data_IF_019429565579
#
_entry.id   IF_019429565579
#
_cell.length_a   1.000
_cell.length_b   1.000
_cell.length_c   1.000
_cell.angle_alpha   90.00
_cell.angle_beta   90.00
_cell.angle_gamma   90.00
#
_symmetry.space_group_name_H-M   'P 1'
#
loop_
_entity.id
_entity.type
_entity.pdbx_description
1 polymer ?
#
# COMPACT_ATOMS: atom_id res chain seq x y z
N UNK A 1 -2.90 -33.80 43.69
CA UNK A 1 -3.92 -33.10 42.40
C UNK A 1 -3.07 -32.82 41.41
N UNK A 2 -1.11 -33.10 41.91
CA UNK A 2 -0.10 -33.22 40.20
C UNK A 2 -0.43 -34.19 39.46
N UNK A 3 -0.24 -35.39 39.71
CA UNK A 3 -0.38 -36.32 39.21
C UNK A 3 -1.81 -36.53 37.70
N UNK A 4 -2.64 -36.43 38.23
CA UNK A 4 -3.92 -36.38 37.33
C UNK A 4 -3.75 -35.08 36.33
N UNK A 5 -2.87 -33.60 36.84
CA UNK A 5 -2.97 -33.13 35.10
C UNK A 5 -1.86 -33.34 34.79
N UNK A 6 -0.72 -33.80 35.10
CA UNK A 6 0.47 -34.47 34.76
C UNK A 6 -0.21 -35.55 32.98
N UNK A 7 -0.99 -36.37 33.58
CA UNK A 7 -1.58 -37.40 32.88
C UNK A 7 -2.55 -36.97 31.99
N UNK A 8 -3.13 -35.72 31.94
CA UNK A 8 -4.25 -35.28 31.25
C UNK A 8 -2.94 -34.60 30.10
N UNK A 9 -2.38 -33.76 30.12
CA UNK A 9 -1.33 -33.29 29.51
C UNK A 9 0.10 -34.34 29.08
N UNK A 10 -0.22 -35.41 28.94
CA UNK A 10 0.73 -36.11 28.13
C UNK A 10 0.31 -36.72 26.96
N UNK A 11 -1.20 -37.42 27.51
CA UNK A 11 -2.22 -37.67 26.66
C UNK A 11 -2.66 -36.60 25.33
N UNK A 12 -2.76 -35.35 25.85
CA UNK A 12 -3.01 -34.09 24.93
C UNK A 12 -1.69 -34.37 24.39
N UNK A 13 -0.46 -34.07 24.56
CA UNK A 13 0.72 -33.74 23.33
C UNK A 13 0.66 -35.41 22.88
N UNK A 14 0.72 -36.63 23.29
CA UNK A 14 0.58 -37.37 22.55
C UNK A 14 -0.66 -37.54 21.43
N UNK A 15 -1.53 -37.40 21.50
CA UNK A 15 -2.76 -37.33 21.00
C UNK A 15 -2.38 -36.21 19.40
N UNK A 16 -1.89 -35.02 20.18
CA UNK A 16 -1.67 -34.17 19.41
C UNK A 16 -0.37 -34.39 18.13
N UNK A 17 0.93 -35.30 18.77
CA UNK A 17 1.35 -35.64 18.11
C UNK A 17 1.22 -36.54 17.16
N UNK A 18 0.74 -37.29 17.04
CA UNK A 18 -0.37 -38.52 16.58
C UNK A 18 -0.92 -37.90 15.03
N UNK A 19 -1.63 -36.64 15.80
CA UNK A 19 -2.59 -36.07 14.60
C UNK A 19 -1.47 -35.06 13.63
N UNK A 20 -0.21 -35.31 13.90
CA UNK A 20 0.68 -34.22 13.11
C UNK A 20 1.37 -35.41 12.29
N UNK A 21 1.42 -36.54 12.89
CA UNK A 21 2.26 -37.66 12.12
C UNK A 21 1.26 -38.21 11.33
N UNK A 22 0.03 -38.06 11.00
CA UNK A 22 -0.99 -38.68 10.40
C UNK A 22 -0.86 -37.50 9.06
N UNK A 23 -0.49 -36.23 9.72
CA UNK A 23 -1.49 -34.95 8.26
C UNK A 23 0.34 -34.88 7.56
N UNK A 24 1.31 -35.46 8.19
CA UNK A 24 2.74 -35.63 7.20
C UNK A 24 2.58 -36.61 6.45
N UNK A 25 1.93 -37.97 6.69
CA UNK A 25 1.67 -39.49 5.94
C UNK A 25 0.88 -38.46 4.86
N UNK A 26 -0.05 -38.59 5.25
CA UNK A 26 -1.36 -37.88 4.08
C UNK A 26 -0.53 -36.83 3.05
N UNK A 27 0.13 -36.42 3.20
CA UNK A 27 1.05 -34.87 2.28
C UNK A 27 0.51 -33.53 2.31
N UNK A 28 -0.59 -33.59 4.13
CA UNK A 28 -1.28 -32.45 3.99
C UNK A 28 -0.70 -31.20 3.95
N UNK A 29 0.26 -31.14 4.72
CA UNK A 29 1.36 -29.90 4.59
C UNK A 29 1.66 -29.50 2.96
N UNK A 30 1.72 -30.55 2.24
CA UNK A 30 1.92 -30.13 0.16
C UNK A 30 0.88 -29.92 -0.23
N UNK A 31 -0.65 -29.88 -0.07
CA UNK A 31 -2.31 -29.36 0.07
C UNK A 31 -1.67 -27.55 0.06
N UNK A 32 -1.83 -27.46 1.41
CA UNK A 32 -1.52 -26.64 2.20
C UNK A 32 -0.65 -25.13 1.11
N UNK A 33 0.65 -25.73 0.64
CA UNK A 33 1.41 -24.95 0.25
C UNK A 33 1.29 -24.80 -1.23
N UNK A 34 0.01 -25.89 -1.59
CA UNK A 34 -0.21 -25.62 -2.88
C UNK A 34 -1.63 -25.04 -3.05
N UNK A 35 -2.29 -24.68 -1.90
CA UNK A 35 -3.35 -23.83 -2.14
C UNK A 35 -2.91 -22.86 -1.59
N UNK A 36 -1.51 -22.62 -0.96
CA UNK A 36 -1.45 -21.08 -0.71
C UNK A 36 -0.53 -20.20 -1.92
N UNK A 37 -0.30 -21.09 -2.66
CA UNK A 37 0.75 -20.47 -3.99
C UNK A 37 -0.65 -19.55 -4.75
N UNK A 38 -1.62 -20.42 -4.66
CA UNK A 38 -3.26 -19.96 -5.74
C UNK A 38 -3.29 -19.01 -4.79
N UNK A 39 -3.83 -18.42 -3.78
CA UNK A 39 -3.44 -17.00 -2.76
C UNK A 39 -2.75 -15.91 -2.93
N UNK A 40 -3.92 -14.77 -3.51
CA UNK A 40 -3.26 -13.62 -3.88
C UNK A 40 -2.47 -12.36 -2.86
N UNK A 41 -3.15 -12.62 -1.93
CA UNK A 41 -2.59 -12.02 -0.49
C UNK A 41 -1.61 -12.59 0.24
N UNK A 42 -1.01 -11.84 1.03
CA UNK A 42 -0.48 -12.65 2.34
C UNK A 42 -1.37 -13.42 3.64
N UNK A 43 -2.18 -12.44 3.76
CA UNK A 43 -3.39 -13.24 4.87
C UNK A 43 -4.08 -14.29 3.82
N UNK A 44 -4.40 -14.93 3.18
CA UNK A 44 -5.02 -15.97 2.53
C UNK A 44 -3.93 -16.55 2.66
N UNK A 45 -2.71 -16.40 2.34
CA UNK A 45 -1.56 -17.43 2.43
C UNK A 45 -1.66 -17.79 3.43
N UNK A 46 -1.64 -17.30 4.71
CA UNK A 46 -1.25 -17.34 5.90
C UNK A 46 -2.32 -18.21 6.40
N UNK A 47 -3.93 -18.30 6.03
CA UNK A 47 -4.98 -19.07 6.16
C UNK A 47 -4.80 -20.22 5.73
N UNK A 48 -4.25 -20.28 4.47
CA UNK A 48 -4.56 -21.51 3.88
C UNK A 48 -2.89 -22.25 4.20
N UNK A 49 -1.98 -21.78 4.96
CA UNK A 49 -0.73 -22.40 5.41
C UNK A 49 -1.30 -23.36 7.29
N UNK A 50 -2.34 -22.42 7.71
CA UNK A 50 -3.13 -22.62 9.07
C UNK A 50 -4.07 -23.52 8.66
N UNK A 51 -4.38 -24.14 7.75
CA UNK A 51 -5.97 -25.12 7.55
C UNK A 51 -5.45 -26.22 7.73
N UNK A 52 -6.72 -26.22 9.12
CA UNK A 52 -6.81 -27.55 9.45
C UNK A 52 -8.17 -28.64 9.33
N UNK A 53 -7.47 -29.92 9.27
CA UNK A 53 -8.70 -30.79 8.86
C UNK A 53 -10.13 -30.25 9.74
N UNK A 54 -11.61 -30.95 9.83
CA UNK A 54 -11.92 -30.43 10.82
C UNK A 54 -13.04 -31.96 10.61
N UNK A 55 -13.24 -32.86 11.84
CA UNK A 55 -13.97 -33.71 11.92
C UNK A 55 -15.59 -33.35 11.78
N UNK A 56 -15.79 -31.90 12.24
CA UNK A 56 -17.20 -31.63 13.13
C UNK A 56 -18.09 -31.59 11.39
N UNK A 57 -19.31 -32.72 10.94
CA UNK A 57 -19.80 -32.32 10.09
C UNK A 57 -20.83 -31.04 9.43
N UNK A 58 -21.27 -30.39 10.75
CA UNK A 58 -21.36 -29.05 10.58
C UNK A 58 -20.60 -27.86 9.74
N UNK A 59 -19.39 -27.89 10.59
CA UNK A 59 -18.21 -26.87 10.04
C UNK A 59 -17.80 -27.57 8.86
N UNK A 60 -17.84 -28.51 8.60
CA UNK A 60 -17.56 -29.08 7.25
C UNK A 60 -18.49 -28.68 6.36
N UNK A 61 -19.96 -28.63 6.43
CA UNK A 61 -21.00 -28.68 5.68
C UNK A 61 -20.49 -26.74 4.73
N UNK A 62 -20.69 -26.33 6.08
CA UNK A 62 -20.53 -24.79 5.85
C UNK A 62 -19.56 -24.57 5.28
N UNK A 63 -18.33 -24.70 5.51
CA UNK A 63 -17.25 -24.53 4.52
C UNK A 63 -17.04 -25.07 3.00
N UNK A 64 -17.75 -26.43 3.09
CA UNK A 64 -18.24 -26.48 1.73
C UNK A 64 -18.83 -25.98 1.03
N UNK A 65 -19.74 -25.43 1.58
CA UNK A 65 -20.69 -24.45 1.17
C UNK A 65 -20.32 -22.79 0.73
N UNK A 66 -19.48 -22.57 1.35
CA UNK A 66 -18.94 -21.06 1.30
C UNK A 66 -18.33 -21.09 0.16
N UNK A 67 -17.36 -22.30 -0.26
CA UNK A 67 -16.35 -22.70 -1.19
C UNK A 67 -17.26 -22.90 -2.53
N UNK A 68 -18.39 -23.38 -2.64
CA UNK A 68 -19.55 -23.72 -3.64
C UNK A 68 -19.88 -22.42 -3.77
N UNK A 69 -20.11 -21.59 -3.38
CA UNK A 69 -21.06 -19.98 -3.33
C UNK A 69 -19.53 -19.12 -3.98
N UNK A 70 -18.62 -19.22 -3.71
CA UNK A 70 -17.31 -18.88 -4.22
C UNK A 70 -17.03 -19.14 -5.33
N UNK A 71 -16.72 -20.06 -5.80
CA UNK A 71 -16.59 -20.75 -6.86
C UNK A 71 -17.83 -20.89 -8.47
N UNK A 72 -18.91 -20.60 -7.71
CA UNK A 72 -20.06 -20.06 -9.15
C UNK A 72 -19.94 -18.87 -9.00
N UNK A 73 -19.87 -17.78 -7.92
CA UNK A 73 -19.38 -16.90 -8.58
C UNK A 73 -18.14 -16.24 -9.06
N UNK A 74 -17.63 -16.98 -8.80
CA UNK A 74 -16.01 -16.63 -9.97
C UNK A 74 -16.53 -17.46 -11.28
N UNK A 75 -17.08 -18.02 -11.21
CA UNK A 75 -17.44 -18.80 -12.44
C UNK A 75 -18.57 -17.90 -13.37
N UNK A 76 -19.25 -17.42 -13.03
CA UNK A 76 -20.49 -16.64 -13.73
C UNK A 76 -20.78 -15.23 -13.51
N UNK A 77 -19.58 -14.49 -12.76
CA UNK A 77 -20.06 -13.40 -12.76
C UNK A 77 -18.37 -12.46 -13.44
N UNK A 78 -18.50 -11.74 -14.46
CA UNK A 78 -17.50 -11.23 -15.28
C UNK A 78 -16.86 -10.33 -14.34
N UNK A 79 -16.95 -9.82 -13.69
CA UNK A 79 -16.00 -9.19 -12.60
C UNK A 79 -16.33 -9.43 -11.47
N UNK A 80 -15.03 -10.09 -10.32
CA UNK A 80 -14.92 -10.66 -9.53
C UNK A 80 -14.86 -9.00 -8.64
N UNK A 81 -15.02 -8.98 -7.47
CA UNK A 81 -15.00 -7.95 -6.55
C UNK A 81 -13.64 -8.12 -5.81
N UNK A 82 -12.80 -9.02 -6.24
CA UNK A 82 -11.46 -9.28 -5.40
C UNK A 82 -10.78 -8.52 -5.86
N UNK A 83 -9.95 -8.04 -4.92
CA UNK A 83 -8.82 -6.55 -5.46
C UNK A 83 -7.59 -7.05 -4.20
N UNK A 84 -6.91 -5.98 -4.27
CA UNK A 84 -5.44 -6.32 -3.68
C UNK A 84 -6.02 -5.90 -2.40
N UNK A 85 -5.58 -6.89 -1.07
CA UNK A 85 -5.97 -6.80 0.18
C UNK A 85 -4.16 -7.13 1.02
N UNK A 86 -4.13 -6.18 1.59
CA UNK A 86 -2.88 -6.38 2.79
C UNK A 86 -2.92 -6.17 3.96
N UNK A 87 -2.15 -6.92 4.83
CA UNK A 87 -1.82 -7.46 6.39
C UNK A 87 -1.68 -5.94 6.57
N UNK A 88 -3.12 -5.26 7.27
CA UNK A 88 -2.85 -3.79 8.03
C UNK A 88 -2.57 -3.88 9.39
N UNK A 89 -3.17 -5.00 10.09
CA UNK A 89 -3.25 -5.19 11.15
C UNK A 89 -2.07 -4.32 12.15
N UNK A 90 -0.52 -4.99 11.49
CA UNK A 90 0.60 -3.94 11.77
C UNK A 90 0.75 -2.49 11.51
N UNK A 91 -0.16 -2.09 10.86
CA UNK A 91 0.15 -0.46 10.49
C UNK A 91 -1.04 -0.15 11.96
N UNK A 92 -2.09 -0.51 11.96
CA UNK A 92 -3.15 -0.28 12.82
C UNK A 92 -2.53 -0.70 14.51
N UNK A 93 -1.90 -1.22 14.52
CA UNK A 93 -1.13 -1.62 16.15
C UNK A 93 0.04 -0.75 16.38
N UNK A 94 0.50 -0.07 15.12
CA UNK A 94 1.60 1.34 15.62
C UNK A 94 0.92 2.32 15.72
N UNK A 95 -0.37 2.64 14.93
CA UNK A 95 -1.28 3.93 14.68
C UNK A 95 -1.76 4.02 16.66
N UNK A 96 -2.32 3.33 16.66
CA UNK A 96 -2.04 2.93 18.21
C UNK A 96 -1.73 3.07 19.44
N UNK A 97 -0.19 3.13 18.77
CA UNK A 97 0.80 3.49 20.58
C UNK A 97 1.21 5.31 19.36
N UNK A 98 0.51 5.69 18.69
CA UNK A 98 0.90 7.20 17.97
C UNK A 98 1.96 6.90 17.05
N UNK A 99 2.34 5.90 16.64
CA UNK A 99 3.40 6.08 15.89
C UNK A 99 3.20 6.30 14.36
N UNK A 100 4.47 6.94 13.62
CA UNK A 100 4.25 7.71 12.61
C UNK A 100 3.79 6.54 11.03
N UNK A 101 2.99 6.36 10.24
CA UNK A 101 2.64 5.45 9.34
C UNK A 101 3.64 6.36 8.13
N UNK A 102 4.25 5.55 6.95
CA UNK A 102 4.97 6.47 6.08
C UNK A 102 3.65 6.23 4.63
N UNK A 103 3.87 6.58 3.55
CA UNK A 103 2.85 7.08 2.57
C UNK A 103 2.50 5.67 1.95
N UNK A 104 3.21 4.66 1.49
CA UNK A 104 3.08 3.53 1.09
C UNK A 104 2.10 2.57 2.21
N UNK A 105 2.22 2.87 3.26
CA UNK A 105 1.32 2.01 4.08
C UNK A 105 0.01 2.34 4.24
N UNK A 106 0.24 3.62 3.93
CA UNK A 106 -1.29 4.33 3.57
C UNK A 106 -2.25 3.87 2.48
N UNK A 107 -1.22 3.92 1.24
CA UNK A 107 -1.55 3.38 0.12
C UNK A 107 -2.28 2.19 0.26
N UNK A 108 -1.26 0.58 1.05
CA UNK A 108 -1.56 -0.75 1.33
C UNK A 108 -3.06 -0.51 2.03
N UNK A 109 -3.36 0.81 3.42
CA UNK A 109 -4.39 0.69 3.57
C UNK A 109 -5.82 1.14 2.80
N UNK A 110 -5.59 1.75 1.87
CA UNK A 110 -6.45 2.25 0.85
C UNK A 110 -6.92 1.39 0.04
N UNK A 111 -5.86 0.68 -0.85
CA UNK A 111 -6.04 -0.64 -1.28
C UNK A 111 -7.04 -1.61 -0.71
N UNK A 112 -6.91 -1.77 -0.02
CA UNK A 112 -7.73 -2.65 1.57
C UNK A 112 -8.88 -2.43 2.09
N UNK A 113 -9.22 -1.26 2.22
CA UNK A 113 -10.13 -0.66 2.43
C UNK A 113 -12.24 -0.30 0.36
N UNK A 114 -11.04 -0.06 0.12
CA UNK A 114 -11.13 -0.05 -1.70
C UNK A 114 -11.92 -1.60 -2.06
N UNK A 115 -11.40 -2.18 -1.28
CA UNK A 115 -11.68 -3.93 -2.05
C UNK A 115 -12.48 -4.21 -0.84
N UNK A 116 -12.39 -4.10 0.68
CA UNK A 116 -13.64 -4.16 1.48
C UNK A 116 -14.72 -3.59 0.80
N UNK A 117 -14.66 -2.53 0.87
CA UNK A 117 -16.34 -1.58 0.57
C UNK A 117 -16.77 -2.28 -1.28
N UNK A 118 -15.87 -2.55 -2.09
CA UNK A 118 -16.14 -3.05 -3.36
C UNK A 118 -17.03 -4.81 -2.93
N UNK A 119 -16.50 -5.38 -1.96
CA UNK A 119 -17.12 -6.77 -1.77
C UNK A 119 -18.08 -6.21 -0.80
N UNK A 120 -18.58 -5.42 0.20
CA UNK A 120 -19.45 -5.18 0.39
C UNK A 120 -20.49 -5.08 -0.35
N UNK A 121 -20.51 -3.71 -1.15
CA UNK A 121 -21.34 -3.74 -2.14
C UNK A 121 -21.83 -4.47 -3.13
N UNK A 122 -20.81 -5.50 -3.27
CA UNK A 122 -21.08 -6.48 -4.79
C UNK A 122 -22.25 -7.32 -3.98
N UNK A 123 -21.62 -8.06 -2.62
CA UNK A 123 -22.92 -9.03 -2.16
C UNK A 123 -24.33 -8.64 -1.28
N UNK A 124 -23.94 -6.86 -1.19
CA UNK A 124 -25.59 -6.04 -1.19
C UNK A 124 -26.56 -6.30 -1.78
N UNK A 125 -27.40 -6.08 -1.81
CA UNK A 125 -29.01 -6.42 -1.92
C UNK A 125 -29.52 -7.55 -3.25
N UNK A 126 -29.84 -7.98 -4.02
CA UNK A 126 -30.18 -9.13 -4.55
C UNK A 126 -29.40 -9.85 -4.81
N UNK A 127 -28.45 -10.10 -4.60
CA UNK A 127 -27.01 -11.36 -4.90
C UNK A 127 -26.88 -12.19 -3.34
N UNK A 128 -27.82 -11.84 -2.38
CA UNK A 128 -28.04 -12.46 -0.53
C UNK A 128 -28.79 -13.38 -1.64
N UNK A 129 -30.01 -13.93 -2.69
CA UNK A 129 -30.79 -15.02 -3.04
C UNK A 129 -29.26 -16.12 -3.67
N UNK A 130 -28.37 -15.66 -3.99
CA UNK A 130 -27.37 -16.66 -5.09
C UNK A 130 -26.28 -17.27 -4.35
N UNK A 131 -25.95 -16.06 -3.19
CA UNK A 131 -24.64 -16.39 -2.45
C UNK A 131 -25.30 -16.15 -0.75
N UNK A 132 -25.92 -16.54 -0.27
CA UNK A 132 -26.23 -16.08 1.38
C UNK A 132 -24.93 -16.39 2.21
N UNK A 133 -24.14 -16.87 2.00
CA UNK A 133 -22.39 -16.98 2.89
C UNK A 133 -21.78 -16.18 2.89
N UNK A 134 -21.82 -16.02 1.60
CA UNK A 134 -20.72 -14.54 0.80
C UNK A 134 -21.42 -13.44 1.91
N UNK A 135 -22.86 -13.66 1.41
CA UNK A 135 -23.31 -11.73 1.58
C UNK A 135 -23.18 -12.06 3.22
N UNK A 136 -23.77 -12.63 4.05
CA UNK A 136 -23.47 -12.74 5.42
C UNK A 136 -22.16 -12.14 5.92
N UNK A 137 -21.20 -13.03 5.37
CA UNK A 137 -19.76 -12.33 5.39
C UNK A 137 -19.19 -11.57 4.97
N UNK A 138 -20.17 -10.86 4.50
CA UNK A 138 -19.87 -9.45 3.94
C UNK A 138 -20.68 -8.49 4.28
N UNK A 139 -21.71 -8.57 4.74
CA UNK A 139 -22.43 -7.49 5.94
C UNK A 139 -21.54 -7.57 7.00
N UNK A 140 -20.83 -7.79 7.63
CA UNK A 140 -20.04 -7.68 8.44
C UNK A 140 -18.78 -6.61 8.17
N UNK A 141 -18.61 -6.37 6.92
CA UNK A 141 -17.94 -5.69 6.59
C UNK A 141 -18.19 -4.23 6.70
N UNK A 142 -17.77 -3.40 7.95
CA UNK A 142 -18.12 -1.65 7.49
C UNK A 142 -17.62 -1.05 7.09
N UNK A 143 -17.78 -0.47 5.83
CA UNK A 143 -17.58 0.97 5.21
C UNK A 143 -16.95 2.19 5.78
N UNK A 144 -15.76 2.44 5.81
CA UNK A 144 -14.87 3.19 6.33
C UNK A 144 -14.59 4.37 5.25
N UNK A 145 -15.67 5.06 4.13
CA UNK A 145 -15.82 5.89 3.39
C UNK A 145 -14.92 7.41 4.06
N UNK A 146 -15.31 7.55 4.95
CA UNK A 146 -14.59 8.96 5.72
C UNK A 146 -13.26 8.60 6.22
N UNK A 147 -12.95 7.72 5.96
CA UNK A 147 -11.24 7.42 6.33
C UNK A 147 -10.49 7.26 5.22
N UNK A 148 -11.44 6.76 3.88
CA UNK A 148 -10.94 6.04 2.84
C UNK A 148 -10.85 7.35 2.01
N UNK A 149 -12.02 8.41 1.93
CA UNK A 149 -11.46 9.69 1.48
C UNK A 149 -10.81 10.82 2.38
N UNK A 150 -10.43 10.50 3.40
CA UNK A 150 -8.87 11.76 4.07
C UNK A 150 -7.83 11.19 3.69
N UNK A 151 -7.91 9.67 3.70
CA UNK A 151 -6.74 8.98 2.85
C UNK A 151 -6.32 9.72 1.15
N UNK A 152 -7.08 9.63 0.40
CA UNK A 152 -7.28 10.13 -1.18
C UNK A 152 -7.20 11.43 -1.16
N UNK A 153 -7.83 12.62 0.28
CA UNK A 153 -7.28 14.38 0.25
C UNK A 153 -5.92 13.79 0.28
N UNK A 154 -5.34 13.74 0.87
CA UNK A 154 -3.59 13.81 1.30
C UNK A 154 -2.48 13.20 0.26
N UNK A 155 -3.22 12.07 -0.11
CA UNK A 155 -1.97 11.27 -0.64
C UNK A 155 -3.03 10.92 -2.58
N UNK A 156 -2.26 11.22 -3.30
CA UNK A 156 -2.46 10.86 -4.98
C UNK A 156 -2.14 9.73 -5.30
N UNK A 157 -2.51 8.86 -6.24
CA UNK A 157 -2.54 7.31 -6.70
C UNK A 157 -1.02 7.02 -6.86
N UNK A 158 -0.13 7.68 -6.96
CA UNK A 158 1.31 7.16 -6.73
C UNK A 158 2.21 7.30 -5.12
N UNK A 159 1.33 7.93 -4.15
CA UNK A 159 1.56 7.77 -2.96
C UNK A 159 2.06 9.36 -2.68
N UNK A 160 2.24 10.27 -3.51
CA UNK A 160 2.93 11.38 -3.15
C UNK A 160 1.69 12.35 -2.41
N UNK A 161 2.42 13.25 -1.51
CA UNK A 161 1.54 14.23 -0.36
C UNK A 161 0.52 15.27 -1.73
N UNK A 162 -0.02 15.48 -1.79
CA UNK A 162 -1.07 16.69 -2.66
C UNK A 162 -0.87 17.77 -2.51
N UNK A 163 -0.92 18.91 -3.43
CA UNK A 163 -0.52 20.02 -2.89
C UNK A 163 -1.92 20.61 -1.84
N UNK A 164 -2.59 20.47 -1.89
CA UNK A 164 -3.74 20.49 -1.43
C UNK A 164 -4.15 19.80 0.02
N UNK A 165 -3.02 18.80 0.25
CA UNK A 165 -3.58 18.31 1.53
C UNK A 165 -3.59 18.53 2.82
N UNK A 166 -3.20 20.11 2.70
CA UNK A 166 -3.72 21.22 3.88
C UNK A 166 -3.17 22.92 3.22
N UNK A 167 -4.13 23.27 3.92
CA UNK A 167 -3.63 25.22 3.43
C UNK A 167 -2.13 25.34 3.41
N UNK A 168 -1.14 24.77 4.66
CA UNK A 168 -0.49 25.38 5.02
C UNK A 168 0.82 25.11 3.86
N UNK A 169 0.66 23.71 3.32
CA UNK A 169 1.31 22.72 2.51
C UNK A 169 0.73 23.54 1.17
N UNK A 170 -0.31 23.99 0.71
CA UNK A 170 -0.40 24.78 -0.57
C UNK A 170 -0.23 25.84 -0.15
N UNK A 171 0.14 26.63 0.25
CA UNK A 171 0.56 28.04 0.76
C UNK A 171 2.01 27.67 0.88
N UNK A 172 2.99 27.08 0.99
CA UNK A 172 3.99 26.69 1.18
C UNK A 172 5.07 26.80 -0.20
N UNK A 173 3.87 25.59 -0.98
CA UNK A 173 4.75 25.11 -2.13
C UNK A 173 4.23 26.60 -3.35
N UNK A 174 3.22 27.58 -2.70
CA UNK A 174 2.56 28.25 -3.56
C UNK A 174 4.21 29.48 -3.76
N UNK A 175 4.49 29.48 -2.66
CA UNK A 175 5.35 30.83 -2.26
C UNK A 175 6.89 29.82 -2.97
N UNK A 176 7.15 29.06 -2.24
CA UNK A 176 8.08 28.01 -3.35
C UNK A 176 8.42 28.05 -4.72
N UNK A 177 7.23 28.30 -5.56
CA UNK A 177 7.30 28.32 -7.14
C UNK A 177 7.34 29.89 -7.16
N UNK A 178 6.68 31.08 -6.21
CA UNK A 178 6.68 32.37 -6.47
C UNK A 178 8.14 32.48 -6.86
N UNK A 179 8.94 32.17 -6.19
CA UNK A 179 10.41 32.77 -5.76
C UNK A 179 11.33 31.64 -6.73
N UNK A 180 11.07 30.14 -6.87
CA UNK A 180 11.87 30.23 -8.05
C UNK A 180 11.71 30.77 -9.84
N UNK A 181 10.21 31.04 -9.73
CA UNK A 181 9.72 31.91 -11.19
C UNK A 181 10.46 33.59 -11.08
N UNK A 182 10.45 34.19 -9.99
CA UNK A 182 11.70 35.41 -9.71
C UNK A 182 12.90 35.37 -9.87
N UNK A 183 13.60 33.60 -9.65
CA UNK A 183 14.80 33.41 -9.88
C UNK A 183 15.26 33.59 -11.02
N UNK A 184 14.28 32.84 -11.93
CA UNK A 184 14.04 32.45 -13.28
C UNK A 184 14.43 33.82 -14.13
N UNK A 185 13.21 34.02 -13.74
CA UNK A 185 13.09 35.72 -14.01
C UNK A 185 14.60 36.56 -14.34
N UNK A 186 14.91 36.72 -13.03
CA UNK A 186 16.28 37.56 -12.99
C UNK A 186 17.89 36.89 -13.69
N UNK A 187 17.84 35.77 -13.69
CA UNK A 187 18.55 35.24 -14.76
C UNK A 187 18.43 35.22 -16.01
N UNK A 188 17.10 35.43 -16.39
CA UNK A 188 16.78 35.62 -17.52
C UNK A 188 16.82 37.60 -18.33
N UNK A 189 16.81 38.17 -17.16
CA UNK A 189 17.25 39.66 -17.16
C UNK A 189 19.18 39.68 -17.58
N UNK A 190 19.22 39.35 -16.34
CA UNK A 190 21.25 38.60 -16.93
C UNK A 190 21.19 38.35 -18.45
N UNK A 191 20.95 37.19 -18.81
CA UNK A 191 21.27 36.85 -19.85
C UNK A 191 20.60 37.55 -21.29
N UNK A 192 19.76 38.41 -20.88
CA UNK A 192 19.58 39.07 -22.02
C UNK A 192 19.76 40.81 -22.06
N UNK A 193 20.57 41.25 -20.90
CA UNK A 193 21.70 42.61 -20.83
C UNK A 193 22.73 42.32 -21.51
N UNK A 194 22.75 43.34 -22.34
CA UNK A 194 24.10 43.51 -23.47
C UNK A 194 25.51 43.11 -23.18
N UNK A 195 25.46 43.67 -21.69
CA UNK A 195 27.07 44.09 -21.27
C UNK A 195 27.33 42.64 -21.20
N UNK A 196 26.51 41.92 -20.32
CA UNK A 196 26.85 40.28 -19.34
C UNK A 196 26.29 39.59 -20.61
N UNK A 197 25.89 39.60 -21.70
CA UNK A 197 25.90 38.39 -22.55
C UNK A 197 27.20 38.40 -23.32
N UNK A 198 27.75 39.69 -23.11
CA UNK A 198 29.45 38.87 -23.65
C UNK A 198 30.52 38.25 -23.00
N UNK A 199 29.90 38.36 -21.87
CA UNK A 199 30.88 37.72 -20.74
C UNK A 199 30.44 35.98 -20.82
N UNK A 200 29.14 35.66 -21.22
CA UNK A 200 28.69 34.23 -21.35
C UNK A 200 29.02 33.60 -22.50
N UNK A 201 29.30 32.29 -22.26
CA UNK A 201 30.03 31.12 -23.24
C UNK A 201 28.78 30.80 -24.21
N UNK A 202 27.59 30.60 -23.21
CA UNK A 202 26.28 30.41 -23.33
C UNK A 202 25.04 31.09 -23.21
N UNK A 203 23.77 31.47 -23.52
CA UNK A 203 22.93 32.11 -22.74
C UNK A 203 22.07 31.18 -22.50
N UNK A 204 22.29 30.07 -21.42
CA UNK A 204 21.72 29.14 -21.15
C UNK A 204 21.71 29.09 -19.51
N UNK A 205 20.94 28.83 -18.82
CA UNK A 205 20.31 28.51 -17.24
C UNK A 205 20.60 27.11 -16.86
N UNK A 206 21.45 26.73 -16.41
CA UNK A 206 21.40 24.99 -16.13
C UNK A 206 21.33 25.60 -14.34
N UNK A 207 21.07 24.09 -13.96
CA UNK A 207 21.04 23.92 -12.38
C UNK A 207 22.15 22.84 -11.94
N UNK A 208 23.22 23.04 -11.06
CA UNK A 208 24.05 22.30 -10.38
C UNK A 208 24.42 22.40 -8.68
N UNK A 209 24.03 21.07 -8.49
CA UNK A 209 23.62 21.12 -7.08
C UNK A 209 22.78 21.63 -5.87
N UNK A 210 21.60 21.68 -7.03
CA UNK A 210 20.32 22.84 -6.73
C UNK A 210 20.33 24.26 -6.66
N UNK A 211 21.35 24.85 -7.42
CA UNK A 211 21.48 25.70 -7.51
C UNK A 211 21.59 26.37 -9.23
N UNK A 212 21.01 27.43 -9.58
CA UNK A 212 21.12 28.18 -11.14
C UNK A 212 22.69 28.76 -10.89
N UNK A 213 22.92 28.32 -12.12
CA UNK A 213 24.12 28.73 -12.85
C UNK A 213 24.17 28.67 -14.43
N UNK A 214 24.89 29.90 -14.40
CA UNK A 214 25.34 29.94 -16.11
C UNK A 214 26.63 30.05 -16.65
N UNK A 215 27.19 29.42 -17.80
CA UNK A 215 28.51 29.20 -18.09
C UNK A 215 29.19 30.80 -18.32
N UNK A 216 30.21 31.03 -17.59
CA UNK A 216 30.68 31.99 -18.11
C UNK A 216 32.17 31.92 -18.38
N UNK A 217 32.45 32.96 -19.72
CA UNK A 217 34.22 32.91 -20.40
C UNK A 217 34.91 32.85 -19.14
N UNK A 218 35.94 32.17 -19.28
CA UNK A 218 37.05 32.39 -18.60
C UNK A 218 37.79 33.81 -18.25
N UNK A 219 37.97 34.55 -19.04
CA UNK A 219 38.68 35.53 -19.72
C UNK A 219 37.86 36.89 -18.84
N UNK A 220 36.37 36.31 -18.60
CA UNK A 220 35.59 37.34 -18.18
C UNK A 220 35.17 37.00 -17.08
N UNK A 221 35.84 36.28 -16.22
CA UNK A 221 35.46 35.34 -14.93
C UNK A 221 35.60 36.85 -13.72
N UNK A 222 36.41 37.70 -13.90
CA UNK A 222 36.83 38.34 -12.70
C UNK A 222 36.15 39.59 -13.05
N UNK A 223 35.12 39.86 -13.99
CA UNK A 223 34.16 40.98 -14.41
C UNK A 223 32.89 40.63 -14.48
N UNK A 224 32.49 39.45 -13.99
CA UNK A 224 30.88 38.70 -14.14
C UNK A 224 31.12 38.64 -11.95
N UNK A 225 30.18 39.49 -11.93
CA UNK A 225 29.89 39.32 -10.44
C UNK A 225 28.68 38.40 -10.23
N UNK A 226 29.39 37.16 -9.46
CA UNK A 226 29.15 36.02 -9.04
C UNK A 226 30.49 34.97 -8.42
N UNK A 227 29.66 33.96 -7.55
CA UNK A 227 30.39 33.01 -7.30
C UNK A 227 30.28 31.66 -7.80
N UNK A 228 32.04 31.28 -8.39
CA UNK A 228 32.59 30.52 -8.95
C UNK A 228 31.66 29.43 -8.16
N UNK A 229 30.87 28.55 -8.98
CA UNK A 229 30.58 27.38 -8.45
C UNK A 229 31.12 25.83 -8.45
N UNK A 230 31.96 26.09 -10.05
CA UNK A 230 32.26 24.86 -10.67
C UNK A 230 33.31 24.74 -11.91
N UNK A 231 34.00 24.45 -12.56
CA UNK A 231 34.74 24.66 -13.44
C UNK A 231 34.88 23.22 -14.70
N UNK A 232 34.53 24.00 -16.01
CA UNK A 232 34.71 22.87 -16.70
C UNK A 232 36.38 22.91 -17.34
N UNK A 233 36.57 21.33 -17.12
CA UNK A 233 37.91 20.83 -17.71
C UNK A 233 37.93 21.04 -19.20
#
# INVERSE_FOLDING_TARGET
>A
MDIIIRMNFVNILECYRMEQDILQILEFNEIRRMLAQLCPSSLSKAKAMDLQPSSEPRIIAEHLQETEEASICLQKEISSPLGETYDIIPFIDRAEKEMILLAGEFMEISSSLETYQKMHEYFSGERHLRYPILEEKASLILPLDGLLNRIRQVFDDKGDIRDKASMKLSRIRGDIETVKSRIRKSFRQILHDKDTALYLQDAIITQRNGRYVVPVKEEYRYKFDGIVHDRSS
#
